data_IF_338332585680
#
_entry.id   IF_338332585680
#
_cell.length_a   1.000
_cell.length_b   1.000
_cell.length_c   1.000
_cell.angle_alpha   90.00
_cell.angle_beta   90.00
_cell.angle_gamma   90.00
#
_symmetry.space_group_name_H-M   'P 1'
#
loop_
_entity.id
_entity.type
_entity.pdbx_description
1 polymer ?
#
# COMPACT_ATOMS: atom_id res chain seq x y z
N UNK A 1 5.20 -4.31 16.50
CA UNK A 1 6.38 -4.38 15.55
C UNK A 1 6.00 -5.66 14.65
N UNK A 2 4.84 -5.82 13.96
CA UNK A 2 4.80 -7.47 12.81
C UNK A 2 5.80 -6.94 11.59
N UNK A 3 6.57 -7.89 11.30
CA UNK A 3 7.40 -8.40 10.62
C UNK A 3 6.80 -9.33 9.62
N UNK A 4 5.84 -8.50 8.79
CA UNK A 4 5.15 -9.07 7.54
C UNK A 4 6.16 -9.86 6.69
N UNK A 5 7.03 -10.87 6.80
CA UNK A 5 7.70 -11.55 6.19
C UNK A 5 7.07 -11.42 4.18
N UNK A 6 7.14 -10.24 3.20
CA UNK A 6 7.69 -10.18 2.14
C UNK A 6 9.07 -10.57 1.93
N UNK A 7 9.38 -11.42 1.85
CA UNK A 7 11.05 -12.10 1.53
C UNK A 7 11.08 -11.99 0.00
N UNK A 8 12.03 -10.66 -0.01
CA UNK A 8 12.46 -10.75 -1.03
C UNK A 8 12.76 -11.97 -2.12
N UNK A 9 12.13 -12.48 -2.91
CA UNK A 9 12.22 -13.93 -3.76
C UNK A 9 13.76 -13.29 -4.34
N UNK A 10 14.99 -13.21 -4.04
CA UNK A 10 15.69 -12.79 -5.02
C UNK A 10 16.76 -14.33 -5.74
N UNK A 11 16.68 -14.29 -6.97
CA UNK A 11 17.50 -14.73 -7.52
C UNK A 11 18.35 -15.58 -7.22
N UNK A 12 18.47 -17.16 -7.16
CA UNK A 12 19.46 -17.86 -6.55
C UNK A 12 21.06 -17.76 -7.10
N UNK A 13 21.03 -17.39 -8.08
CA UNK A 13 21.92 -17.17 -9.18
C UNK A 13 22.50 -16.03 -9.81
N UNK A 14 21.69 -14.74 -9.78
CA UNK A 14 22.14 -13.42 -9.57
C UNK A 14 22.11 -12.42 -8.39
N UNK A 15 21.09 -12.61 -7.53
CA UNK A 15 20.86 -12.37 -6.61
C UNK A 15 20.05 -10.93 -6.76
N UNK A 16 19.21 -10.95 -8.27
CA UNK A 16 18.00 -9.87 -8.19
C UNK A 16 17.00 -10.21 -7.28
N UNK A 17 15.82 -8.82 -7.30
CA UNK A 17 15.19 -8.90 -6.61
C UNK A 17 13.74 -9.74 -7.78
N UNK A 18 12.96 -10.57 -7.36
CA UNK A 18 12.12 -10.64 -7.83
C UNK A 18 10.95 -10.63 -7.55
N UNK A 19 10.02 -9.78 -8.46
CA UNK A 19 8.50 -9.74 -8.16
C UNK A 19 7.54 -10.74 -8.37
N UNK A 20 6.88 -10.91 -7.48
CA UNK A 20 5.59 -11.71 -7.31
C UNK A 20 4.56 -11.06 -8.10
N UNK A 21 3.91 -11.55 -9.11
CA UNK A 21 2.63 -11.01 -9.48
C UNK A 21 1.27 -11.01 -8.55
N UNK A 22 0.90 -10.09 -8.30
CA UNK A 22 -0.47 -10.13 -7.81
C UNK A 22 -1.83 -10.52 -7.69
N UNK A 23 -1.04 -11.24 -9.32
CA UNK A 23 -2.42 -11.47 -9.93
C UNK A 23 -2.57 -13.43 -9.96
N UNK A 24 -1.74 -13.65 -10.55
CA UNK A 24 -1.45 -15.18 -10.50
C UNK A 24 -0.49 -16.14 -9.98
N UNK A 25 -0.06 -15.00 -8.93
CA UNK A 25 1.32 -15.49 -7.87
C UNK A 25 2.67 -16.10 -8.30
N UNK A 26 2.62 -15.77 -9.56
CA UNK A 26 3.92 -16.63 -10.11
C UNK A 26 4.76 -14.99 -10.01
N UNK A 27 5.99 -15.52 -10.57
CA UNK A 27 7.32 -14.97 -10.43
C UNK A 27 7.91 -14.54 -11.86
N UNK A 28 8.29 -13.35 -11.45
CA UNK A 28 8.46 -12.58 -12.48
C UNK A 28 9.65 -11.89 -12.39
N UNK A 29 10.26 -11.57 -13.78
CA UNK A 29 11.69 -10.92 -13.77
C UNK A 29 11.66 -9.36 -13.38
N UNK A 30 12.71 -8.88 -12.36
CA UNK A 30 12.94 -7.71 -12.06
C UNK A 30 13.14 -6.67 -13.07
N UNK A 31 13.08 -6.68 -14.34
CA UNK A 31 12.65 -5.53 -15.31
C UNK A 31 11.49 -5.99 -16.27
N UNK A 32 10.60 -7.02 -15.72
CA UNK A 32 9.41 -7.35 -16.57
C UNK A 32 8.44 -6.41 -15.98
N UNK A 33 7.61 -5.80 -17.34
CA UNK A 33 6.41 -5.12 -17.01
C UNK A 33 5.23 -5.47 -16.81
N UNK A 34 5.22 -6.85 -17.32
CA UNK A 34 4.14 -7.85 -16.99
C UNK A 34 4.82 -9.31 -16.76
N UNK A 35 3.73 -9.96 -16.32
CA UNK A 35 4.33 -11.07 -15.44
C UNK A 35 4.16 -11.88 -16.75
N UNK A 36 5.02 -12.57 -17.32
CA UNK A 36 5.39 -13.81 -18.09
C UNK A 36 4.31 -15.25 -18.25
N UNK A 37 4.19 -15.10 -16.89
CA UNK A 37 2.84 -15.97 -17.26
C UNK A 37 1.25 -15.94 -17.04
N UNK A 38 1.00 -14.78 -17.19
CA UNK A 38 -0.59 -14.31 -17.21
C UNK A 38 -0.75 -12.90 -17.52
N UNK A 39 0.38 -12.28 -18.15
CA UNK A 39 0.07 -11.16 -19.15
C UNK A 39 -0.14 -9.80 -18.34
N UNK A 40 -0.55 -10.19 -16.50
CA UNK A 40 -0.32 -8.74 -15.59
C UNK A 40 0.26 -7.77 -15.60
N UNK A 41 -0.21 -6.51 -15.52
CA UNK A 41 0.78 -5.11 -15.74
C UNK A 41 1.28 -5.40 -14.01
N UNK A 42 2.71 -6.00 -14.27
CA UNK A 42 3.81 -6.12 -12.35
C UNK A 42 3.47 -4.25 -11.82
N UNK A 43 3.46 -3.42 -12.83
CA UNK A 43 3.48 -2.14 -11.90
C UNK A 43 2.55 -2.03 -10.57
N UNK A 44 1.51 -2.47 -10.24
CA UNK A 44 0.94 -2.96 -8.89
C UNK A 44 1.48 -3.44 -7.76
N UNK A 45 2.18 -2.68 -7.10
CA UNK A 45 2.90 -3.30 -6.14
C UNK A 45 1.88 -3.92 -5.42
N UNK A 46 2.51 -5.24 -4.73
CA UNK A 46 1.63 -6.07 -3.14
C UNK A 46 0.24 -5.75 -3.14
N UNK A 47 -0.66 -6.60 -3.38
CA UNK A 47 -1.82 -5.71 -2.95
C UNK A 47 -2.07 -5.68 -1.26
N UNK A 48 -2.11 -4.85 -0.90
CA UNK A 48 -2.90 -4.09 0.36
C UNK A 48 -3.51 -4.96 0.73
N UNK A 49 -3.34 -5.63 2.29
CA UNK A 49 -4.93 -6.43 2.67
C UNK A 49 -5.77 -5.44 2.98
N UNK A 50 -7.27 -6.07 2.65
CA UNK A 50 -8.01 -5.36 3.47
C UNK A 50 -8.08 -4.38 4.55
N UNK A 51 -7.74 -5.26 5.65
CA UNK A 51 -7.48 -4.74 7.01
C UNK A 51 -6.75 -3.66 7.44
N UNK A 52 -5.23 -3.27 6.33
CA UNK A 52 -4.41 -2.53 5.87
C UNK A 52 -5.27 -1.17 5.89
N UNK A 53 -6.19 -1.04 4.89
CA UNK A 53 -7.70 0.18 4.33
C UNK A 53 -7.88 0.33 5.69
N UNK A 54 -8.88 -0.62 6.13
CA UNK A 54 -9.56 0.03 7.27
C UNK A 54 -8.89 0.56 8.64
N UNK A 55 -7.87 -0.09 8.62
CA UNK A 55 -6.81 0.86 9.83
C UNK A 55 -6.41 2.33 9.39
N UNK A 56 -6.32 2.65 7.66
CA UNK A 56 -5.85 3.76 7.30
C UNK A 56 -6.96 4.78 7.47
N UNK A 57 -8.31 4.20 6.93
CA UNK A 57 -9.74 4.70 7.50
C UNK A 57 -9.73 5.44 8.88
N UNK A 58 -9.43 4.15 10.01
CA UNK A 58 -9.37 4.42 10.70
C UNK A 58 -8.78 5.56 11.50
N UNK A 59 -7.69 5.79 11.04
CA UNK A 59 -6.96 6.59 11.35
C UNK A 59 -7.00 8.45 10.83
N UNK A 60 -7.70 8.50 9.53
CA UNK A 60 -8.31 9.52 8.84
C UNK A 60 -9.52 9.82 9.67
N UNK A 61 -10.56 9.14 10.32
CA UNK A 61 -12.02 9.89 11.17
C UNK A 61 -11.18 11.00 12.14
N UNK A 62 -10.12 11.07 13.46
CA UNK A 62 -9.85 11.45 14.50
C UNK A 62 -9.87 12.85 13.62
N UNK A 63 -8.66 13.13 12.31
CA UNK A 63 -8.14 13.73 11.55
C UNK A 63 -8.76 14.59 10.98
N UNK A 64 -10.14 14.20 10.16
CA UNK A 64 -11.34 14.80 10.03
C UNK A 64 -12.03 15.93 11.03
N UNK A 65 -12.62 14.78 12.03
CA UNK A 65 -13.17 15.67 13.01
C UNK A 65 -12.40 16.40 13.85
N UNK A 66 -11.13 16.91 13.55
CA UNK A 66 -10.20 17.80 14.30
C UNK A 66 -10.18 19.27 13.26
N UNK A 67 -10.34 18.71 12.10
CA UNK A 67 -10.43 19.82 10.78
C UNK A 67 -11.68 20.02 10.83
N UNK A 68 -12.88 19.48 11.16
CA UNK A 68 -14.21 19.89 10.62
C UNK A 68 -14.54 20.65 12.48
N UNK A 69 -14.40 20.08 13.55
CA UNK A 69 -14.84 20.82 14.99
C UNK A 69 -13.58 22.19 14.73
N UNK A 70 -12.30 22.09 14.58
CA UNK A 70 -11.75 23.57 14.70
C UNK A 70 -12.33 24.40 13.39
N UNK A 71 -12.48 23.94 12.69
CA UNK A 71 -13.40 25.46 11.91
C UNK A 71 -14.42 25.70 11.65
N UNK A 72 -15.72 24.70 12.64
CA UNK A 72 -16.98 25.52 13.48
C UNK A 72 -16.19 26.04 14.47
N UNK A 73 -15.67 25.83 15.35
CA UNK A 73 -15.13 26.46 16.92
C UNK A 73 -14.29 27.80 16.01
N UNK A 74 -13.62 27.90 14.74
CA UNK A 74 -13.15 28.95 14.85
C UNK A 74 -14.36 30.17 14.07
N UNK A 75 -15.53 29.54 13.43
CA UNK A 75 -16.13 30.36 12.90
C UNK A 75 -17.27 30.78 13.99
N UNK A 76 -17.65 30.05 15.47
CA UNK A 76 -18.85 30.18 16.46
C UNK A 76 -17.72 31.40 16.90
N UNK A 77 -16.01 31.24 17.09
CA UNK A 77 -15.61 32.44 18.01
C UNK A 77 -14.74 33.07 17.65
N UNK A 78 -15.09 34.09 17.19
CA UNK A 78 -13.91 34.82 15.98
C UNK A 78 -13.41 35.62 17.17
N UNK A 79 -12.25 35.43 16.76
CA UNK A 79 -10.96 36.40 17.51
C UNK A 79 -10.83 37.80 17.01
N UNK A 80 -11.50 38.89 18.16
CA UNK A 80 -11.58 40.28 17.57
C UNK A 80 -10.13 40.72 17.75
#
# INVERSE_FOLDING_TARGET
>A
MVLDHAEEARCAHCGLQLHQCGNCRGIAGPFDRYCGFCGHELVRGAQRPIWWRLWFLAALIPLAAALTGGIWWAETHPIK
#
